data_IF_627018123534
#
_entry.id   IF_627018123534
#
_cell.length_a   1.000
_cell.length_b   1.000
_cell.length_c   1.000
_cell.angle_alpha   90.00
_cell.angle_beta   90.00
_cell.angle_gamma   90.00
#
_symmetry.space_group_name_H-M   'P 1'
#
loop_
_entity.id
_entity.type
_entity.pdbx_description
1 polymer ?
#
# COMPACT_ATOMS: atom_id res chain seq x y z
N UNK A 1 19.14 -22.30 24.86
CA UNK A 1 17.85 -21.45 24.08
C UNK A 1 17.48 -22.27 23.26
N UNK A 2 15.98 -22.60 23.12
CA UNK A 2 15.43 -22.93 21.97
C UNK A 2 15.96 -22.30 20.62
N UNK A 3 16.19 -23.31 19.44
CA UNK A 3 16.38 -22.65 18.89
C UNK A 3 15.59 -22.34 17.28
N UNK A 4 14.90 -21.01 17.15
CA UNK A 4 14.11 -21.32 16.63
C UNK A 4 13.53 -21.35 14.77
N UNK A 5 15.38 -21.70 14.40
CA UNK A 5 15.32 -22.32 12.90
C UNK A 5 14.35 -23.60 12.69
N UNK A 6 14.14 -25.08 13.33
CA UNK A 6 13.48 -25.63 13.23
C UNK A 6 11.94 -25.26 13.36
N UNK A 7 11.92 -24.35 14.71
CA UNK A 7 10.20 -24.04 14.62
C UNK A 7 9.80 -23.24 13.71
N UNK A 8 10.60 -22.28 13.34
CA UNK A 8 9.79 -21.97 12.14
C UNK A 8 9.88 -22.45 10.92
N UNK A 9 10.26 -23.40 10.71
CA UNK A 9 10.37 -24.76 9.68
C UNK A 9 8.83 -25.27 9.71
N UNK A 10 8.13 -25.82 11.23
CA UNK A 10 7.42 -26.39 11.32
C UNK A 10 5.82 -25.65 12.12
N UNK A 11 6.28 -24.38 12.04
CA UNK A 11 4.89 -23.86 12.22
C UNK A 11 4.09 -23.79 11.11
N UNK A 12 2.64 -24.28 11.77
CA UNK A 12 1.95 -24.41 10.95
C UNK A 12 0.63 -23.05 11.45
N UNK A 13 0.69 -22.23 10.78
CA UNK A 13 -0.61 -21.02 10.51
C UNK A 13 -1.85 -21.60 10.03
N UNK A 14 -2.33 -22.70 9.82
CA UNK A 14 -3.42 -23.23 9.29
C UNK A 14 -4.89 -23.72 10.39
N UNK A 15 -4.08 -23.11 11.80
CA UNK A 15 -5.02 -23.30 13.00
C UNK A 15 -5.25 -22.08 13.35
N UNK A 16 -4.39 -20.91 12.74
CA UNK A 16 -4.63 -19.03 13.00
C UNK A 16 -5.37 -18.97 12.27
N UNK A 17 -5.14 -19.72 11.26
CA UNK A 17 -6.36 -19.38 9.74
C UNK A 17 -7.90 -19.48 9.86
N UNK A 18 -7.77 -20.77 10.72
CA UNK A 18 -9.10 -21.20 10.99
C UNK A 18 -9.75 -19.90 11.64
N UNK A 19 -9.27 -19.90 12.94
CA UNK A 19 -9.45 -18.47 14.12
C UNK A 19 -9.85 -17.51 13.82
N UNK A 20 -9.00 -17.16 12.64
CA UNK A 20 -9.33 -15.59 11.97
C UNK A 20 -10.82 -15.65 11.04
N UNK A 21 -10.83 -16.97 10.26
CA UNK A 21 -11.89 -17.37 9.68
C UNK A 21 -13.69 -17.20 10.32
N UNK A 22 -13.11 -17.83 11.59
CA UNK A 22 -14.21 -17.74 12.65
C UNK A 22 -14.27 -16.18 13.12
N UNK A 23 -13.66 -15.64 13.78
CA UNK A 23 -13.51 -14.40 13.89
C UNK A 23 -14.08 -13.12 13.14
N UNK A 24 -13.88 -13.39 11.61
CA UNK A 24 -14.64 -12.87 10.77
C UNK A 24 -15.87 -12.97 10.31
N UNK A 25 -16.17 -14.21 10.77
CA UNK A 25 -17.61 -14.65 10.59
C UNK A 25 -18.56 -14.08 11.69
N UNK A 26 -18.09 -14.12 12.84
CA UNK A 26 -18.20 -13.28 14.26
C UNK A 26 -18.66 -12.22 14.38
N UNK A 27 -17.61 -11.43 13.98
CA UNK A 27 -17.42 -9.82 13.68
C UNK A 27 -18.24 -9.56 12.57
N UNK A 28 -18.94 -10.14 11.20
CA UNK A 28 -19.97 -9.97 10.91
C UNK A 28 -21.25 -10.18 11.30
N UNK A 29 -21.59 -11.25 11.71
CA UNK A 29 -23.14 -10.85 12.57
C UNK A 29 -23.02 -10.39 13.79
N UNK A 30 -21.80 -9.82 14.49
CA UNK A 30 -22.20 -8.61 15.49
C UNK A 30 -22.42 -7.39 14.68
N UNK A 31 -22.08 -7.04 13.94
CA UNK A 31 -21.96 -5.83 13.00
C UNK A 31 -23.52 -5.64 13.09
N UNK A 32 -23.79 -6.69 12.18
CA UNK A 32 -25.50 -6.67 11.77
C UNK A 32 -26.46 -6.01 13.26
N UNK A 33 -25.82 -6.96 14.49
CA UNK A 33 -26.66 -6.73 15.70
C UNK A 33 -26.35 -5.33 16.02
N UNK A 34 -25.28 -4.72 15.96
CA UNK A 34 -25.08 -3.33 15.82
C UNK A 34 -26.09 -2.77 15.56
N UNK A 35 -25.67 -2.67 14.01
CA UNK A 35 -26.57 -2.08 13.24
C UNK A 35 -28.22 -1.82 13.28
N UNK A 36 -28.51 -2.96 13.67
CA UNK A 36 -30.11 -3.36 13.88
C UNK A 36 -30.43 -2.38 15.01
N UNK A 37 -29.56 -2.71 16.12
CA UNK A 37 -29.42 -1.57 17.41
C UNK A 37 -29.79 -0.03 16.74
N UNK A 38 -28.73 0.15 16.24
CA UNK A 38 -28.58 1.92 16.14
C UNK A 38 -29.87 2.19 15.61
N UNK A 39 -30.84 1.17 14.69
CA UNK A 39 -32.10 1.51 13.88
C UNK A 39 -33.01 1.42 14.79
N UNK A 40 -32.67 0.87 15.84
CA UNK A 40 -33.79 1.00 17.07
C UNK A 40 -33.58 2.05 17.66
N UNK A 41 -32.44 2.60 18.04
CA UNK A 41 -32.22 3.93 18.36
C UNK A 41 -32.64 5.18 17.90
N UNK A 42 -32.09 5.24 16.27
CA UNK A 42 -32.83 5.92 15.34
C UNK A 42 -34.28 6.10 15.51
N UNK A 43 -35.45 4.87 15.35
CA UNK A 43 -36.43 4.61 15.79
C UNK A 43 -37.42 5.46 16.66
N UNK A 44 -36.31 5.30 17.93
CA UNK A 44 -37.22 5.91 19.36
C UNK A 44 -36.83 7.20 19.19
N UNK A 45 -35.40 7.93 18.80
CA UNK A 45 -35.33 9.15 18.81
C UNK A 45 -36.22 9.82 17.68
N UNK A 46 -36.76 9.45 16.41
CA UNK A 46 -37.78 9.69 15.82
C UNK A 46 -39.29 9.73 16.69
N UNK A 47 -39.51 9.31 18.01
CA UNK A 47 -41.11 9.48 17.83
C UNK A 47 -40.88 10.06 19.12
N UNK A 48 -42.47 10.71 19.16
CA UNK A 48 -42.97 11.40 20.06
C UNK A 48 -42.93 11.65 21.53
N UNK A 49 -41.90 10.53 21.80
CA UNK A 49 -41.77 10.50 23.37
C UNK A 49 -40.23 11.29 23.77
N UNK A 50 -41.02 12.19 24.67
CA UNK A 50 -40.29 13.24 25.10
C UNK A 50 -40.16 13.07 27.09
N UNK A 51 -39.32 13.86 27.64
CA UNK A 51 -39.55 13.94 29.22
C UNK A 51 -38.27 12.95 29.64
N UNK A 52 -38.14 13.51 30.77
CA UNK A 52 -36.78 12.78 31.90
C UNK A 52 -36.66 11.17 31.45
N UNK A 53 -37.49 10.32 31.26
CA UNK A 53 -37.51 8.53 31.20
C UNK A 53 -36.99 8.53 29.73
N UNK A 54 -37.43 9.58 28.79
CA UNK A 54 -36.69 9.31 27.40
C UNK A 54 -35.22 9.80 27.05
N UNK A 55 -34.95 11.01 28.07
CA UNK A 55 -33.69 11.79 27.78
C UNK A 55 -32.41 10.71 28.71
N UNK A 56 -33.10 10.00 30.24
CA UNK A 56 -32.39 8.97 30.63
C UNK A 56 -32.00 7.54 30.17
N UNK A 57 -33.38 7.32 29.03
CA UNK A 57 -33.38 5.91 27.94
C UNK A 57 -32.08 6.39 27.14
N UNK A 58 -32.26 7.76 26.73
CA UNK A 58 -31.10 8.16 25.56
C UNK A 58 -30.31 7.73 25.78
N UNK A 59 -29.74 8.05 27.13
CA UNK A 59 -28.23 8.34 27.85
C UNK A 59 -28.00 6.86 27.74
N UNK A 60 -28.44 5.91 28.24
CA UNK A 60 -28.30 4.49 28.47
C UNK A 60 -28.16 4.22 27.31
N UNK A 61 -29.34 3.90 26.52
CA UNK A 61 -29.10 3.73 25.03
C UNK A 61 -27.36 3.89 24.43
N UNK A 62 -27.23 4.89 24.35
CA UNK A 62 -25.83 5.64 23.93
C UNK A 62 -24.47 5.37 24.71
N UNK A 63 -24.50 4.82 26.11
CA UNK A 63 -23.55 4.28 26.48
C UNK A 63 -23.69 3.13 26.29
N UNK A 64 -24.34 2.07 26.24
CA UNK A 64 -24.52 0.81 25.29
C UNK A 64 -23.99 0.75 23.98
N UNK A 65 -24.49 1.48 23.10
CA UNK A 65 -23.50 1.85 21.63
C UNK A 65 -22.34 1.81 21.76
N UNK A 66 -21.78 2.65 22.51
CA UNK A 66 -19.91 3.06 22.95
C UNK A 66 -19.51 1.58 23.15
N UNK A 67 -20.32 0.52 24.11
CA UNK A 67 -20.15 -0.48 25.14
C UNK A 67 -19.82 -1.46 23.09
N UNK A 68 -20.81 -1.52 22.59
CA UNK A 68 -20.98 -2.56 21.77
C UNK A 68 -19.67 -2.33 20.76
N UNK A 69 -19.64 -0.94 20.49
CA UNK A 69 -18.63 -0.47 19.40
C UNK A 69 -16.94 -0.56 19.93
N UNK A 70 -16.76 -0.93 21.38
CA UNK A 70 -15.38 -1.28 21.77
C UNK A 70 -15.36 -2.51 21.95
N UNK A 71 -16.10 -3.41 21.78
CA UNK A 71 -16.27 -4.66 21.52
C UNK A 71 -16.13 -5.33 19.86
N UNK A 72 -16.88 -4.51 19.00
CA UNK A 72 -16.45 -4.03 17.75
C UNK A 72 -14.65 -4.25 17.64
N UNK A 73 -14.20 -3.26 18.00
CA UNK A 73 -12.95 -3.11 17.91
C UNK A 73 -12.17 -3.90 18.56
N UNK A 74 -12.50 -4.36 19.76
CA UNK A 74 -11.67 -5.47 20.16
C UNK A 74 -11.62 -6.84 19.41
N UNK A 75 -12.46 -7.20 18.82
CA UNK A 75 -12.90 -8.42 17.60
C UNK A 75 -11.79 -8.05 16.57
N UNK A 76 -11.34 -6.51 15.69
CA UNK A 76 -11.25 -6.24 14.69
C UNK A 76 -9.50 -6.07 15.29
N UNK A 77 -9.25 -5.77 16.46
CA UNK A 77 -7.90 -5.68 16.57
C UNK A 77 -7.30 -7.57 16.75
N UNK A 78 -8.38 -8.27 17.65
CA UNK A 78 -7.69 -9.43 17.61
C UNK A 78 -7.34 -10.40 16.17
N UNK A 79 -8.75 -10.08 15.40
CA UNK A 79 -8.40 -10.45 13.93
C UNK A 79 -7.05 -10.24 13.55
N UNK A 80 -7.00 -8.76 13.31
CA UNK A 80 -5.79 -8.13 12.70
C UNK A 80 -4.28 -8.62 13.83
N UNK A 81 -4.43 -8.87 15.01
CA UNK A 81 -3.03 -9.51 15.06
C UNK A 81 -2.82 -10.76 14.89
N UNK A 82 -3.88 -11.73 15.26
CA UNK A 82 -3.51 -13.25 14.51
C UNK A 82 -3.38 -13.38 12.86
N UNK A 83 -4.06 -12.56 12.19
CA UNK A 83 -3.45 -12.00 10.33
C UNK A 83 -1.91 -11.81 10.56
N UNK A 84 -1.40 -10.84 11.36
CA UNK A 84 -0.21 -9.88 11.38
C UNK A 84 0.80 -11.10 12.17
N UNK A 85 0.19 -11.93 12.65
CA UNK A 85 1.16 -13.27 13.41
C UNK A 85 1.49 -14.42 12.33
N UNK A 86 0.64 -14.86 11.10
CA UNK A 86 0.29 -15.44 10.30
C UNK A 86 1.56 -15.29 9.27
N UNK A 87 1.28 -14.05 8.79
CA UNK A 87 2.22 -13.21 7.85
C UNK A 87 3.63 -13.22 8.49
N UNK A 88 4.15 -13.07 9.85
CA UNK A 88 5.35 -12.90 10.31
C UNK A 88 5.60 -14.20 10.14
N UNK A 89 4.77 -15.28 10.53
CA UNK A 89 5.58 -16.94 10.52
C UNK A 89 5.85 -16.96 8.73
N UNK A 90 5.36 -16.33 8.01
CA UNK A 90 4.65 -16.81 6.73
C UNK A 90 6.59 -16.23 5.91
N UNK A 91 6.43 -15.17 6.54
CA UNK A 91 7.80 -14.21 5.88
C UNK A 91 8.85 -14.63 6.48
N UNK A 92 9.10 -15.17 7.80
CA UNK A 92 10.21 -15.95 8.52
C UNK A 92 10.72 -17.39 8.06
N UNK A 93 9.50 -18.33 7.43
CA UNK A 93 9.53 -19.10 6.33
C UNK A 93 10.36 -18.93 5.07
N UNK A 94 9.87 -17.71 4.70
CA UNK A 94 10.31 -17.51 2.98
C UNK A 94 11.85 -16.80 3.33
N UNK A 95 11.80 -16.54 4.24
CA UNK A 95 13.68 -15.91 4.38
C UNK A 95 14.47 -16.90 4.91
N UNK A 96 14.02 -18.13 5.80
CA UNK A 96 14.77 -19.41 6.21
C UNK A 96 14.71 -20.06 4.67
N UNK A 97 13.76 -20.31 3.79
CA UNK A 97 14.38 -21.04 2.46
C UNK A 97 14.80 -20.52 1.71
N UNK A 98 14.62 -18.67 1.82
CA UNK A 98 16.19 -17.83 0.96
C UNK A 98 17.42 -17.97 1.46
N UNK A 99 17.94 -18.85 2.66
CA UNK A 99 19.11 -18.54 2.88
C UNK A 99 19.39 -20.32 2.91
N UNK A 100 17.97 -21.50 3.18
CA UNK A 100 18.47 -22.55 2.43
C UNK A 100 19.19 -23.01 1.08
N UNK A 101 18.30 -21.85 0.03
CA UNK A 101 18.84 -22.05 -1.40
C UNK A 101 20.49 -21.32 -1.73
N UNK A 102 20.51 -20.26 -0.66
CA UNK A 102 21.77 -19.73 -1.31
C UNK A 102 22.80 -20.35 -0.29
N UNK A 103 22.70 -21.45 0.90
CA UNK A 103 23.74 -22.10 1.04
C UNK A 103 23.72 -23.15 0.23
N UNK A 104 22.60 -24.18 -0.29
CA UNK A 104 22.85 -24.56 -1.51
C UNK A 104 23.47 -24.04 -2.57
N UNK A 105 23.52 -23.19 -3.39
CA UNK A 105 24.55 -22.14 -4.46
C UNK A 105 25.94 -22.28 -4.04
N UNK A 106 26.29 -21.91 -2.81
CA UNK A 106 27.66 -21.93 -2.10
C UNK A 106 28.30 -23.18 -1.40
N UNK A 107 27.53 -24.28 -2.16
CA UNK A 107 28.42 -25.69 -1.95
C UNK A 107 28.09 -26.27 -0.13
N UNK A 108 27.21 -25.43 0.36
CA UNK A 108 26.74 -25.68 2.16
C UNK A 108 25.34 -26.48 2.32
N UNK A 109 25.93 -26.93 3.47
CA UNK A 109 24.04 -27.39 3.87
C UNK A 109 23.94 -26.66 5.49
N UNK A 110 22.80 -26.60 5.68
CA UNK A 110 22.17 -26.16 6.95
C UNK A 110 21.40 -27.64 7.58
N UNK A 111 21.93 -28.22 8.64
CA UNK A 111 21.45 -28.89 9.79
C UNK A 111 21.37 -29.03 10.85
N UNK A 112 19.66 -29.08 10.63
CA UNK A 112 19.62 -29.35 12.39
C UNK A 112 19.16 -30.51 13.02
N UNK A 113 19.70 -31.09 14.13
CA UNK A 113 19.27 -32.16 14.71
C UNK A 113 18.00 -32.47 15.10
N UNK A 114 17.30 -31.69 15.35
CA UNK A 114 16.08 -31.55 15.93
C UNK A 114 15.57 -30.42 15.79
N UNK A 115 14.02 -30.03 16.36
CA UNK A 115 13.63 -28.64 16.18
C UNK A 115 14.36 -27.28 17.19
N UNK A 116 14.94 -28.24 17.86
CA UNK A 116 15.54 -27.25 19.03
C UNK A 116 16.89 -26.97 19.27
N UNK A 117 17.39 -27.70 18.43
CA UNK A 117 18.79 -27.99 17.93
C UNK A 117 19.32 -26.93 17.21
N UNK A 118 20.71 -26.22 17.36
CA UNK A 118 21.39 -25.02 16.94
C UNK A 118 21.77 -25.49 15.70
N UNK A 119 21.47 -24.69 14.15
CA UNK A 119 21.69 -25.07 13.09
C UNK A 119 22.97 -24.85 13.10
N UNK A 120 24.21 -25.87 12.17
CA UNK A 120 25.20 -26.35 12.02
C UNK A 120 25.37 -26.06 9.95
N UNK A 121 25.93 -24.84 9.25
CA UNK A 121 26.09 -25.07 8.22
C UNK A 121 27.57 -25.73 8.31
N UNK A 122 27.47 -26.66 7.23
CA UNK A 122 28.01 -27.65 6.78
C UNK A 122 28.68 -27.38 5.78
N UNK A 123 30.27 -27.84 5.24
CA UNK A 123 30.99 -27.57 3.82
C UNK A 123 30.47 -28.94 2.98
N UNK A 124 29.87 -28.77 1.93
CA UNK A 124 29.54 -30.17 1.03
C UNK A 124 31.06 -30.30 0.58
N UNK A 125 31.01 -31.76 -0.26
CA UNK A 125 32.52 -32.35 -0.40
C UNK A 125 32.91 -31.89 -1.51
N UNK A 126 33.36 -31.63 -1.80
CA UNK A 126 33.86 -30.08 -3.19
C UNK A 126 34.33 -31.38 -3.96
N UNK A 127 34.31 -30.92 -5.59
CA UNK A 127 35.21 -31.98 -6.44
C UNK A 127 36.97 -31.85 -6.54
N UNK A 128 37.51 -32.76 -6.95
CA UNK A 128 38.81 -32.80 -7.08
C UNK A 128 39.59 -31.32 -7.56
N UNK A 129 38.69 -30.43 -8.52
CA UNK A 129 39.58 -29.70 -8.53
C UNK A 129 39.80 -28.34 -7.77
N UNK A 130 38.12 -28.04 -7.01
CA UNK A 130 38.10 -27.33 -5.96
C UNK A 130 38.52 -27.45 -4.63
N UNK A 131 38.98 -28.70 -4.48
CA UNK A 131 39.70 -29.02 -3.07
C UNK A 131 41.00 -28.35 -2.72
N UNK A 132 41.39 -28.29 -4.54
CA UNK A 132 43.24 -27.58 -3.79
C UNK A 132 43.33 -25.96 -4.40
N UNK A 133 42.19 -25.65 -4.64
CA UNK A 133 42.37 -24.22 -5.13
C UNK A 133 42.17 -23.35 -3.30
N UNK A 134 43.36 -22.56 -3.07
CA UNK A 134 42.91 -21.82 -1.77
C UNK A 134 42.23 -21.04 -1.58
N UNK A 135 41.97 -19.85 -2.73
CA UNK A 135 41.09 -18.51 -3.27
C UNK A 135 39.45 -19.35 -2.69
N UNK A 136 39.08 -20.35 -3.69
CA UNK A 136 37.93 -21.57 -3.16
C UNK A 136 37.46 -21.62 -2.14
N UNK A 137 38.25 -21.52 -1.24
CA UNK A 137 38.38 -22.17 0.64
C UNK A 137 37.98 -21.03 1.33
N UNK A 138 39.04 -20.10 1.08
CA UNK A 138 38.09 -18.77 1.62
C UNK A 138 37.16 -18.00 0.98
N UNK A 139 36.48 -18.40 0.23
CA UNK A 139 35.67 -17.51 -0.12
C UNK A 139 33.83 -18.26 0.50
N UNK A 140 33.88 -19.41 0.56
CA UNK A 140 33.11 -21.06 1.04
C UNK A 140 33.32 -20.89 2.15
N UNK A 141 34.39 -20.24 2.65
CA UNK A 141 34.68 -20.17 4.89
C UNK A 141 33.65 -18.78 5.07
N UNK A 142 34.00 -17.72 4.12
CA UNK A 142 33.15 -16.48 4.53
C UNK A 142 32.15 -16.68 3.85
N UNK A 143 31.62 -16.74 2.85
CA UNK A 143 29.82 -17.28 2.59
C UNK A 143 29.22 -18.39 3.77
N UNK A 144 30.02 -19.26 4.60
CA UNK A 144 29.74 -19.76 5.51
C UNK A 144 29.49 -19.24 6.98
N UNK A 145 30.33 -18.42 6.77
CA UNK A 145 30.32 -17.08 8.48
C UNK A 145 29.41 -16.24 8.35
N UNK A 146 29.05 -15.59 6.87
CA UNK A 146 28.04 -14.67 6.38
C UNK A 146 26.44 -15.69 6.84
N UNK A 147 26.40 -16.50 6.22
CA UNK A 147 25.15 -17.59 6.51
C UNK A 147 24.76 -18.03 8.21
N UNK A 148 25.78 -18.26 9.08
CA UNK A 148 26.22 -18.63 10.15
C UNK A 148 24.91 -17.11 10.95
N UNK A 149 25.70 -15.55 10.88
CA UNK A 149 25.48 -14.60 11.01
C UNK A 149 23.95 -14.19 10.72
N UNK A 150 23.69 -14.75 9.01
CA UNK A 150 22.26 -14.32 8.59
C UNK A 150 21.09 -15.67 9.65
N UNK A 151 21.67 -16.83 9.92
CA UNK A 151 21.02 -17.51 10.72
C UNK A 151 20.42 -16.92 12.01
N UNK A 152 21.39 -16.52 12.64
CA UNK A 152 21.23 -16.06 14.27
C UNK A 152 20.54 -14.94 14.36
N UNK A 153 20.70 -13.94 12.77
CA UNK A 153 19.70 -13.42 13.08
C UNK A 153 18.02 -13.42 12.88
N UNK A 154 17.89 -13.74 11.83
CA UNK A 154 16.63 -14.84 11.59
C UNK A 154 15.86 -15.23 12.75
N UNK A 155 16.88 -16.46 13.45
CA UNK A 155 16.16 -16.28 14.91
C UNK A 155 16.14 -15.53 15.98
N UNK A 156 16.89 -14.35 16.04
CA UNK A 156 16.96 -13.21 16.85
C UNK A 156 15.52 -12.76 16.54
N UNK A 157 15.24 -12.56 14.86
CA UNK A 157 13.92 -11.77 14.54
C UNK A 157 12.99 -12.57 14.89
N UNK A 158 12.46 -14.14 14.68
CA UNK A 158 12.05 -15.27 14.97
C UNK A 158 11.28 -14.64 16.43
N UNK A 159 12.31 -14.97 17.69
CA UNK A 159 12.22 -14.59 18.86
C UNK A 159 11.33 -13.40 18.81
N UNK A 160 11.97 -12.50 18.75
CA UNK A 160 11.13 -11.18 18.95
C UNK A 160 10.12 -10.96 18.53
N UNK A 161 9.48 -11.04 17.29
CA UNK A 161 8.13 -11.10 16.81
C UNK A 161 7.20 -12.63 17.90
N UNK A 162 7.86 -13.88 18.08
CA UNK A 162 7.17 -14.39 19.06
C UNK A 162 6.95 -13.42 20.44
N UNK A 163 7.88 -13.06 20.74
CA UNK A 163 7.79 -12.43 22.02
C UNK A 163 6.34 -11.18 22.28
N UNK A 164 6.88 -10.62 20.83
CA UNK A 164 5.48 -9.60 20.83
C UNK A 164 4.24 -10.05 20.57
N UNK A 165 4.11 -11.10 19.76
CA UNK A 165 2.70 -11.79 19.54
C UNK A 165 2.38 -12.28 20.63
N UNK A 166 3.28 -12.98 21.75
CA UNK A 166 2.95 -13.33 23.07
C UNK A 166 2.15 -12.46 23.98
N UNK A 167 2.76 -11.44 23.96
CA UNK A 167 2.43 -9.94 24.78
C UNK A 167 0.67 -9.46 24.22
N UNK A 168 0.90 -9.44 22.85
CA UNK A 168 -0.53 -9.12 22.41
C UNK A 168 -1.73 -9.95 22.99
N UNK A 169 -1.47 -11.01 22.76
CA UNK A 169 -2.15 -12.17 23.51
C UNK A 169 -2.35 -12.38 24.69
N UNK A 170 -1.08 -12.11 25.39
CA UNK A 170 -1.38 -11.94 27.06
C UNK A 170 -2.23 -10.44 27.22
N UNK A 171 -2.15 -9.65 26.73
CA UNK A 171 -3.34 -8.44 27.08
C UNK A 171 -4.82 -8.44 26.34
N UNK A 172 -5.54 -9.22 25.43
CA UNK A 172 -6.92 -10.00 25.23
C UNK A 172 -7.20 -10.76 26.49
N UNK A 173 -6.01 -11.59 26.65
CA UNK A 173 -6.68 -12.78 27.45
C UNK A 173 -6.47 -12.03 28.86
N UNK A 174 -5.84 -10.93 29.45
CA UNK A 174 -6.16 -10.26 30.94
C UNK A 174 -7.22 -9.33 30.76
N UNK A 175 -7.75 -8.60 29.70
CA UNK A 175 -8.91 -8.06 29.34
C UNK A 175 -10.18 -8.94 29.64
N UNK A 176 -10.23 -10.24 28.60
CA UNK A 176 -11.17 -10.87 28.42
C UNK A 176 -11.53 -11.73 29.66
N UNK A 177 -10.56 -11.98 30.89
CA UNK A 177 -11.27 -12.30 32.03
C UNK A 177 -11.48 -11.31 33.55
N UNK A 178 -11.72 -9.99 32.84
CA UNK A 178 -12.34 -9.19 33.81
C UNK A 178 -13.74 -9.33 33.26
N UNK A 179 -14.62 -9.16 34.77
CA UNK A 179 -15.60 -8.93 34.35
C UNK A 179 -16.34 -7.59 34.32
N UNK A 180 -16.93 -7.24 33.46
CA UNK A 180 -18.18 -6.24 33.92
C UNK A 180 -18.20 -5.38 32.09
N UNK A 181 -18.32 -3.89 32.33
CA UNK A 181 -18.37 -3.45 30.53
C UNK A 181 -16.70 -2.64 30.33
N UNK A 182 -16.85 -2.48 29.27
CA UNK A 182 -15.56 -2.26 28.37
C UNK A 182 -15.35 -1.03 28.48
N UNK A 183 -14.71 -0.31 28.54
CA UNK A 183 -14.46 1.00 28.49
C UNK A 183 -12.88 1.11 27.79
N UNK A 184 -13.14 2.97 27.17
CA UNK A 184 -12.21 3.31 26.16
C UNK A 184 -11.07 2.97 26.75
N UNK A 185 -10.37 3.13 28.27
CA UNK A 185 -8.59 2.72 28.53
C UNK A 185 -8.76 1.51 28.52
N UNK A 186 -9.35 0.41 28.94
CA UNK A 186 -9.11 -1.31 28.51
C UNK A 186 -8.76 -1.56 27.27
N UNK A 187 -9.95 -0.77 26.32
CA UNK A 187 -9.46 -0.73 24.41
C UNK A 187 -8.15 -0.36 23.95
N UNK A 188 -7.80 1.02 24.80
CA UNK A 188 -6.37 1.44 24.32
C UNK A 188 -4.97 0.34 24.05
N UNK A 189 -4.70 -0.26 25.62
CA UNK A 189 -3.62 -0.99 26.00
C UNK A 189 -4.04 -2.08 24.54
N UNK A 190 -5.06 -3.01 24.57
CA UNK A 190 -5.09 -3.82 23.45
C UNK A 190 -4.75 -3.14 21.76
N UNK A 191 -5.42 -2.07 21.52
CA UNK A 191 -4.71 -1.24 20.41
C UNK A 191 -3.47 -0.51 20.01
N UNK A 192 -3.23 -0.67 21.42
CA UNK A 192 -1.09 -0.33 21.74
C UNK A 192 -0.05 -1.01 21.56
N UNK A 193 -0.56 -2.32 21.98
CA UNK A 193 -0.02 -4.17 21.96
C UNK A 193 -0.10 -4.28 20.45
N UNK A 194 -1.55 -4.45 19.93
CA UNK A 194 -1.50 -5.02 18.28
C UNK A 194 -0.69 -3.50 17.26
N UNK A 195 -0.81 -2.27 17.74
CA UNK A 195 0.10 -1.06 17.04
C UNK A 195 1.47 -1.54 17.06
N UNK A 196 1.95 -2.25 18.36
CA UNK A 196 3.44 -2.52 18.42
C UNK A 196 3.93 -3.63 17.46
N UNK A 197 2.81 -4.36 17.15
CA UNK A 197 2.58 -5.61 16.05
C UNK A 197 3.38 -5.14 14.49
N UNK A 198 2.38 -4.00 14.05
CA UNK A 198 2.61 -2.88 12.89
C UNK A 198 3.70 -2.43 12.82
N UNK A 199 4.71 -2.50 13.77
CA UNK A 199 6.34 -2.03 14.34
C UNK A 199 7.13 -2.73 14.46
N UNK A 200 7.02 -4.73 14.27
CA UNK A 200 8.19 -5.34 14.00
C UNK A 200 9.58 -5.37 13.17
N UNK A 201 10.30 -4.80 13.61
CA UNK A 201 11.65 -4.91 13.15
C UNK A 201 11.77 -5.88 12.82
N UNK A 202 12.34 -7.08 11.38
CA UNK A 202 11.57 -7.95 11.25
C UNK A 202 11.49 -8.59 9.76
N UNK A 203 10.40 -7.84 9.44
CA UNK A 203 9.75 -8.13 8.43
C UNK A 203 8.54 -7.84 8.17
N UNK A 204 7.91 -7.10 8.58
CA UNK A 204 6.41 -6.56 8.43
C UNK A 204 6.09 -6.74 6.95
N UNK A 205 4.75 -6.58 6.36
CA UNK A 205 4.40 -6.72 5.24
C UNK A 205 5.24 -5.22 4.58
N UNK A 206 6.19 -4.98 3.52
CA UNK A 206 6.04 -4.21 2.95
C UNK A 206 7.86 -3.28 4.24
N UNK A 207 8.48 -4.50 4.26
CA UNK A 207 9.92 -4.33 5.24
C UNK A 207 11.16 -3.74 4.42
N UNK A 208 10.74 -2.94 3.37
CA UNK A 208 12.23 -2.45 2.60
C UNK A 208 12.41 -1.35 3.17
N UNK A 209 12.54 -0.71 4.33
CA UNK A 209 12.44 0.51 4.95
C UNK A 209 12.23 1.61 4.32
N UNK A 210 11.18 1.41 3.49
CA UNK A 210 10.20 2.58 3.13
C UNK A 210 11.16 2.91 1.58
N UNK A 211 11.84 2.33 1.16
CA UNK A 211 12.56 2.65 -0.16
C UNK A 211 11.87 2.07 -1.18
N UNK A 212 11.69 1.99 -2.67
CA UNK A 212 11.10 1.05 -3.64
C UNK A 212 12.17 -0.04 -3.85
N UNK A 213 13.18 0.40 -3.76
CA UNK A 213 13.74 -0.81 -4.56
C UNK A 213 14.46 -1.76 -3.96
N UNK A 214 13.85 -1.42 -1.86
CA UNK A 214 14.33 -2.62 -1.14
C UNK A 214 12.97 -3.38 -1.19
N UNK A 215 11.66 -2.76 -1.20
CA UNK A 215 10.31 -3.22 -1.47
C UNK A 215 10.49 -4.13 -2.80
N UNK A 216 11.62 -4.28 -3.67
CA UNK A 216 10.99 -4.49 -5.10
C UNK A 216 11.71 -5.88 -4.70
N UNK A 217 13.48 -5.92 -4.38
CA UNK A 217 13.79 -7.24 -3.76
C UNK A 217 13.59 -7.78 -2.38
N UNK A 218 12.57 -7.09 -1.35
CA UNK A 218 11.57 -8.37 -0.98
C UNK A 218 11.00 -8.46 -1.56
N UNK A 219 9.62 -8.31 -2.17
CA UNK A 219 8.65 -8.98 -3.28
C UNK A 219 9.31 -9.92 -3.88
N UNK A 220 10.43 -10.00 -4.71
CA UNK A 220 11.73 -11.11 -5.40
C UNK A 220 11.46 -12.03 -4.41
N UNK A 221 12.03 -11.75 -3.65
CA UNK A 221 12.45 -13.03 -2.32
C UNK A 221 11.64 -14.06 -1.98
N UNK A 222 9.93 -13.55 -2.46
CA UNK A 222 9.08 -14.17 -1.45
C UNK A 222 8.40 -15.50 -2.60
N UNK A 223 8.05 -16.39 -1.73
CA UNK A 223 7.71 -17.73 -3.10
C UNK A 223 6.28 -16.46 -3.47
N UNK A 224 5.87 -17.55 -4.65
CA UNK A 224 4.51 -16.93 -5.32
C UNK A 224 3.11 -17.43 -4.15
N UNK A 225 3.26 -18.28 -3.79
CA UNK A 225 2.13 -18.67 -2.47
C UNK A 225 1.91 -17.46 -1.41
N UNK A 226 2.89 -16.85 -0.81
CA UNK A 226 3.23 -16.34 0.14
C UNK A 226 3.06 -14.99 -0.50
N UNK A 227 3.11 -14.44 -1.72
CA UNK A 227 3.05 -12.96 -2.38
C UNK A 227 1.40 -13.31 -2.58
N UNK A 228 0.82 -14.25 -2.84
CA UNK A 228 -0.95 -14.43 -3.02
C UNK A 228 -1.63 -14.20 -1.57
N UNK A 229 -0.98 -14.96 -0.42
CA UNK A 229 -1.48 -14.39 0.58
C UNK A 229 -1.48 -13.09 0.77
N UNK A 230 -0.32 -12.37 0.98
CA UNK A 230 -0.19 -11.22 1.30
C UNK A 230 -1.17 -10.04 0.45
N UNK A 231 -1.26 -10.19 -0.53
CA UNK A 231 -2.08 -9.65 -1.14
C UNK A 231 -3.60 -9.63 -0.64
N UNK A 232 -3.95 -10.85 -0.57
CA UNK A 232 -5.69 -11.11 0.43
C UNK A 232 -5.59 -10.85 1.75
N UNK A 233 -4.90 -10.97 2.40
CA UNK A 233 -4.74 -10.26 4.11
C UNK A 233 -4.42 -9.13 3.94
N UNK A 234 -3.36 -8.38 3.55
CA UNK A 234 -3.00 -7.01 3.17
C UNK A 234 -3.04 -6.14 1.74
N UNK A 235 -4.21 -6.42 1.69
CA UNK A 235 -4.45 -5.65 -0.18
C UNK A 235 -3.81 -4.07 -0.01
N UNK A 236 -4.75 -2.99 1.10
CA UNK A 236 -4.19 -1.96 1.22
C UNK A 236 -2.43 -1.44 1.43
N UNK A 237 -1.73 -2.12 2.38
CA UNK A 237 -0.43 -2.43 2.69
C UNK A 237 0.05 -2.79 1.03
N UNK A 238 0.28 -3.63 1.03
CA UNK A 238 0.80 -4.30 -0.58
C UNK A 238 0.48 -3.49 -1.86
N UNK A 239 -0.70 -2.80 -1.98
CA UNK A 239 -1.29 -1.79 -3.30
C UNK A 239 -0.39 -0.22 -3.06
N UNK A 240 -0.21 0.14 -1.78
CA UNK A 240 0.21 1.04 -1.28
C UNK A 240 1.81 1.39 -1.82
N UNK A 241 2.60 -0.35 -1.83
CA UNK A 241 4.02 -0.31 -1.70
C UNK A 241 4.58 0.48 -3.05
N UNK A 242 4.47 1.66 -3.40
CA UNK A 242 6.22 1.79 -3.97
C UNK A 242 6.98 0.63 -4.49
N UNK A 243 7.71 0.43 -5.82
CA UNK A 243 8.24 -0.62 -5.90
C UNK A 243 8.38 -2.29 -6.29
N UNK A 244 6.48 -2.51 -6.12
CA UNK A 244 6.29 -3.31 -6.77
C UNK A 244 5.76 -3.49 -8.35
N UNK A 245 5.49 -4.33 -8.64
CA UNK A 245 5.02 -4.59 -10.01
C UNK A 245 3.12 -4.22 -10.22
N UNK A 246 3.43 -2.79 -11.08
CA UNK A 246 1.95 -2.08 -11.49
C UNK A 246 0.51 -3.56 -11.39
N UNK A 247 0.97 -4.45 -11.76
CA UNK A 247 -0.03 -5.61 -11.52
C UNK A 247 -0.07 -5.97 -10.29
N UNK A 248 0.70 -6.24 -9.35
CA UNK A 248 0.31 -6.77 -7.88
C UNK A 248 -0.48 -5.41 -7.49
N UNK A 249 0.33 -4.46 -7.58
CA UNK A 249 -0.35 -2.88 -6.99
C UNK A 249 -1.85 -3.10 -7.35
N UNK A 250 -2.11 -3.41 -8.78
CA UNK A 250 -3.71 -3.17 -9.36
C UNK A 250 -4.42 -4.64 -8.29
N UNK A 251 -3.82 -5.71 -8.71
CA UNK A 251 -4.55 -6.62 -8.08
C UNK A 251 -4.94 -6.27 -6.20
N UNK A 252 -3.86 -5.77 -5.69
CA UNK A 252 -4.19 -5.83 -4.51
C UNK A 252 -4.66 -4.70 -3.63
N UNK A 253 -4.87 -3.19 -4.56
CA UNK A 253 -5.52 -2.19 -4.31
C UNK A 253 -6.94 -2.47 -4.99
N UNK A 254 -7.66 -3.17 -6.11
CA UNK A 254 -8.74 -3.50 -6.53
C UNK A 254 -9.60 -4.49 -5.72
N UNK A 255 -8.44 -5.47 -4.57
CA UNK A 255 -8.98 -6.18 -3.70
C UNK A 255 -9.24 -4.95 -2.15
N UNK A 256 -8.69 -3.71 -2.20
CA UNK A 256 -8.79 -3.35 -0.87
C UNK A 256 -9.79 -2.11 -1.30
N UNK A 257 -9.78 -1.46 -2.05
CA UNK A 257 -10.66 -0.31 -2.31
C UNK A 257 -12.25 -0.73 -1.98
N UNK A 258 -13.23 -2.06 -2.49
CA UNK A 258 -14.45 -2.36 -1.58
C UNK A 258 -14.53 -2.50 -0.28
N UNK A 259 -13.36 -2.86 0.82
CA UNK A 259 -13.37 -2.78 1.73
C UNK A 259 -12.88 -1.54 2.62
N UNK A 260 -12.01 -0.86 2.09
CA UNK A 260 -12.14 0.96 2.43
C UNK A 260 -13.35 1.64 2.14
N UNK A 261 -14.30 1.31 0.90
CA UNK A 261 -15.26 1.93 0.58
C UNK A 261 -16.42 1.74 1.86
N UNK A 262 -16.82 0.09 2.22
CA UNK A 262 -17.66 -0.09 3.20
C UNK A 262 -16.95 0.76 4.60
N UNK A 263 -15.98 0.78 5.11
CA UNK A 263 -15.03 1.26 6.36
C UNK A 263 -15.78 2.46 6.22
N UNK A 264 -15.50 3.17 5.46
CA UNK A 264 -15.56 5.10 5.51
C UNK A 264 -17.38 5.03 5.22
N UNK A 265 -17.96 4.27 4.63
CA UNK A 265 -19.54 4.47 5.11
C UNK A 265 -19.97 4.35 6.39
N UNK A 266 -19.37 3.08 6.91
CA UNK A 266 -19.34 2.94 8.41
C UNK A 266 -18.86 3.87 9.57
N UNK A 267 -17.95 4.88 9.32
CA UNK A 267 -17.14 5.93 9.76
C UNK A 267 -18.03 7.13 9.84
N UNK A 268 -18.55 6.84 8.14
CA UNK A 268 -19.40 8.43 8.18
C UNK A 268 -20.11 8.71 8.75
N UNK A 269 -21.28 6.97 9.09
CA UNK A 269 -22.64 7.46 9.92
C UNK A 269 -22.44 6.93 11.42
N UNK A 270 -21.15 6.90 12.15
CA UNK A 270 -20.36 6.68 13.10
C UNK A 270 -20.02 8.05 14.09
N UNK A 271 -19.92 7.60 15.56
CA UNK A 271 -19.65 8.82 16.30
C UNK A 271 -18.47 9.31 16.44
N UNK A 272 -17.61 8.66 15.06
CA UNK A 272 -15.79 8.70 15.08
C UNK A 272 -16.12 9.76 13.52
N UNK A 273 -17.17 10.14 13.11
CA UNK A 273 -16.92 10.97 11.91
C UNK A 273 -16.84 12.28 11.61
N UNK A 274 -15.88 12.70 12.45
CA UNK A 274 -14.71 13.78 12.62
C UNK A 274 -13.58 14.33 11.64
N UNK A 275 -13.56 13.21 10.74
CA UNK A 275 -12.31 13.15 9.97
C UNK A 275 -12.72 12.56 8.72
N UNK A 276 -14.22 12.14 8.10
CA UNK A 276 -14.31 11.52 6.50
C UNK A 276 -15.70 12.51 6.22
N UNK A 277 -15.63 12.57 4.97
CA UNK A 277 -16.80 13.51 4.58
C UNK A 277 -17.56 12.70 3.57
N UNK A 278 -18.78 13.14 3.39
CA UNK A 278 -19.90 12.25 1.50
C UNK A 278 -18.47 12.75 0.68
N UNK A 279 -18.13 13.52 0.88
CA UNK A 279 -17.15 13.32 -0.53
C UNK A 279 -15.96 12.54 -0.60
N UNK A 280 -15.61 12.17 -0.13
CA UNK A 280 -14.33 11.45 0.25
C UNK A 280 -15.11 9.85 0.40
N UNK A 281 -16.29 9.12 0.54
CA UNK A 281 -16.75 7.99 0.31
C UNK A 281 -17.30 8.09 -1.47
N UNK A 282 -17.90 9.24 -1.98
CA UNK A 282 -18.20 9.73 -3.25
C UNK A 282 -17.18 9.35 -4.51
N UNK A 283 -16.07 9.73 -4.00
CA UNK A 283 -14.71 9.70 -4.98
C UNK A 283 -14.45 8.02 -4.92
N UNK A 284 -14.67 7.70 -3.78
CA UNK A 284 -14.22 6.12 -3.82
C UNK A 284 -15.11 5.07 -4.42
N UNK A 285 -16.45 5.78 -4.44
CA UNK A 285 -17.27 5.32 -5.65
C UNK A 285 -17.28 5.11 -6.78
N UNK A 286 -17.01 6.67 -6.83
CA UNK A 286 -16.39 7.02 -8.65
C UNK A 286 -15.34 6.15 -9.25
N UNK A 287 -14.07 6.14 -8.29
CA UNK A 287 -13.15 5.36 -8.43
C UNK A 287 -13.40 3.91 -8.55
N UNK A 288 -14.41 3.28 -8.06
CA UNK A 288 -14.95 1.45 -8.19
C UNK A 288 -15.47 1.43 -9.85
N UNK A 289 -16.33 2.96 -9.78
CA UNK A 289 -16.86 2.60 -11.13
C UNK A 289 -16.34 2.73 -12.87
N UNK A 290 -15.25 3.70 -11.95
CA UNK A 290 -14.00 3.77 -13.24
C UNK A 290 -12.93 2.41 -13.26
N UNK A 291 -13.20 2.04 -12.62
CA UNK A 291 -11.83 0.53 -12.21
C UNK A 291 -12.99 -0.72 -12.90
N UNK A 292 -14.35 -0.62 -12.43
CA UNK A 292 -15.00 -1.58 -13.26
C UNK A 292 -15.64 -1.72 -14.37
N UNK A 293 -15.26 -0.65 -15.01
CA UNK A 293 -15.67 -0.15 -16.27
C UNK A 293 -14.23 -0.76 -17.11
N UNK A 294 -14.12 -1.50 -17.92
CA UNK A 294 -12.98 -2.24 -19.02
C UNK A 294 -12.56 -1.12 -19.90
N UNK A 295 -11.65 -0.84 -19.57
CA UNK A 295 -10.24 0.00 -20.49
C UNK A 295 -9.77 -0.53 -21.51
N UNK A 296 -9.33 0.34 -22.85
CA UNK A 296 -8.22 -0.46 -23.82
C UNK A 296 -7.78 0.99 -23.93
N UNK A 297 -6.19 0.59 -23.36
CA UNK A 297 -5.20 -0.16 -23.32
C UNK A 297 -5.75 -0.87 -21.94
N UNK A 298 -5.66 -1.37 -21.30
CA UNK A 298 -5.51 -1.68 -19.86
C UNK A 298 -5.61 -0.95 -18.46
N UNK A 299 -6.17 -0.83 -17.69
CA UNK A 299 -6.45 0.08 -16.38
C UNK A 299 -5.69 -0.42 -15.09
N UNK A 300 -4.89 -0.41 -14.79
CA UNK A 300 -4.45 -0.46 -13.66
C UNK A 300 -4.61 0.47 -12.41
N UNK A 301 -4.98 0.20 -11.40
CA UNK A 301 -4.65 0.80 -10.19
C UNK A 301 -3.49 0.74 -9.72
N UNK A 302 -2.49 1.93 -9.43
CA UNK A 302 -1.51 1.77 -8.93
C UNK A 302 -1.22 2.31 -7.10
N UNK A 303 -2.39 3.03 -7.03
CA UNK A 303 -2.47 3.62 -5.65
C UNK A 303 -3.97 4.17 -4.94
N UNK A 304 -4.25 3.80 -4.05
CA UNK A 304 -5.56 4.88 -3.21
C UNK A 304 -5.23 4.81 -1.95
N UNK A 305 -5.48 6.04 -1.57
CA UNK A 305 -5.17 6.89 -0.11
C UNK A 305 -6.18 6.53 0.55
N UNK A 306 -5.92 5.90 1.70
CA UNK A 306 -7.13 5.74 2.52
C UNK A 306 -7.30 7.23 3.21
N UNK A 307 -8.41 7.90 3.58
CA UNK A 307 -8.71 9.02 3.76
C UNK A 307 -8.20 9.81 5.45
N UNK A 308 -8.04 8.16 6.24
CA UNK A 308 -8.04 8.77 7.07
C UNK A 308 -6.00 8.86 7.83
N UNK A 309 -5.81 8.06 7.13
CA UNK A 309 -3.74 7.52 7.01
C UNK A 309 -2.98 8.89 6.30
N UNK A 310 -4.00 10.04 5.36
CA UNK A 310 -3.80 10.89 5.16
C UNK A 310 -4.27 12.34 5.85
N UNK A 311 -3.11 13.62 5.85
CA UNK A 311 -3.13 15.05 5.96
C UNK A 311 -3.93 15.55 4.60
N UNK A 312 -3.78 14.95 3.50
CA UNK A 312 -3.77 15.86 2.28
C UNK A 312 -5.13 15.45 1.90
N UNK A 313 -6.35 16.20 0.55
CA UNK A 313 -6.62 15.31 0.08
C UNK A 313 -6.70 14.27 -0.48
N UNK A 314 -7.30 12.99 0.02
CA UNK A 314 -7.18 11.26 -0.69
C UNK A 314 -7.50 11.58 -2.31
N UNK A 315 -6.15 10.88 -2.83
CA UNK A 315 -6.11 10.62 -4.23
C UNK A 315 -5.95 9.21 -4.37
N UNK A 316 -6.24 9.00 -5.94
CA UNK A 316 -5.74 7.67 -6.57
C UNK A 316 -4.77 7.56 -8.02
N UNK A 317 -3.95 6.72 -8.07
CA UNK A 317 -3.24 6.26 -9.09
C UNK A 317 -3.91 5.63 -10.10
N UNK A 318 -4.03 5.90 -11.25
CA UNK A 318 -4.81 4.86 -12.11
C UNK A 318 -2.95 5.21 -13.10
N UNK A 319 -2.87 3.75 -14.05
CA UNK A 319 -2.22 3.67 -15.64
C UNK A 319 -3.15 2.89 -16.42
N UNK A 320 -2.99 3.68 -17.62
CA UNK A 320 -3.31 2.84 -18.82
C UNK A 320 -2.38 2.17 -19.73
N UNK A 321 -2.45 1.12 -19.47
CA UNK A 321 -1.34 0.54 -19.86
C UNK A 321 -0.17 -0.19 -18.82
N UNK A 322 0.46 -1.19 -19.24
CA UNK A 322 2.06 -1.30 -17.68
C UNK A 322 2.75 -0.68 -18.41
N UNK A 323 2.95 0.49 -16.87
CA UNK A 323 4.20 1.24 -17.01
C UNK A 323 5.84 0.12 -16.38
N UNK A 324 5.73 -0.41 -16.04
CA UNK A 324 6.88 -1.55 -15.90
C UNK A 324 7.08 -2.15 -17.17
N UNK A 325 6.59 -2.34 -18.73
CA UNK A 325 6.88 -2.59 -19.56
C UNK A 325 7.43 -1.55 -20.69
N UNK A 326 6.20 -0.69 -20.03
CA UNK A 326 6.52 0.39 -21.43
C UNK A 326 8.02 1.20 -21.45
N UNK A 327 8.21 1.31 -22.61
CA UNK A 327 9.26 2.15 -23.39
C UNK A 327 8.94 3.37 -22.88
N UNK A 328 7.51 4.35 -23.00
CA UNK A 328 7.56 5.25 -23.15
C UNK A 328 6.26 5.64 -21.92
N UNK A 329 6.35 6.21 -20.79
CA UNK A 329 5.75 6.56 -19.80
C UNK A 329 5.00 8.15 -20.09
N UNK A 330 3.46 8.43 -20.14
CA UNK A 330 3.12 9.56 -20.05
C UNK A 330 2.29 10.13 -18.34
N UNK A 331 3.06 10.76 -17.71
CA UNK A 331 2.54 11.27 -16.56
C UNK A 331 1.40 12.57 -16.67
N UNK A 332 0.26 12.25 -16.45
CA UNK A 332 -0.90 13.43 -16.47
C UNK A 332 -1.09 13.88 -15.21
N UNK A 333 -0.51 15.04 -15.10
CA UNK A 333 -1.34 15.86 -13.83
C UNK A 333 -2.38 16.75 -14.21
N UNK A 334 -3.65 16.09 -13.46
CA UNK A 334 -4.64 17.31 -14.09
C UNK A 334 -4.43 18.74 -12.90
N UNK A 335 -4.93 19.62 -13.39
CA UNK A 335 -4.89 21.49 -12.90
C UNK A 335 -5.40 21.65 -11.29
N UNK A 336 -6.42 21.00 -11.73
CA UNK A 336 -7.20 20.71 -10.13
C UNK A 336 -8.49 19.26 -9.90
N UNK A 337 -7.84 18.97 -9.73
CA UNK A 337 -8.59 16.99 -9.86
C UNK A 337 -9.24 17.15 -8.56
N UNK A 338 -10.30 17.16 -8.79
CA UNK A 338 -11.68 16.44 -7.54
C UNK A 338 -12.50 15.82 -7.84
N UNK A 339 -13.48 15.16 -6.79
CA UNK A 339 -13.75 13.91 -7.19
C UNK A 339 -14.91 13.87 -8.49
N UNK A 340 -15.62 14.83 -8.88
CA UNK A 340 -16.41 15.44 -10.37
C UNK A 340 -15.79 15.11 -11.07
N UNK A 341 -14.29 15.58 -11.28
CA UNK A 341 -13.03 15.31 -12.86
C UNK A 341 -12.83 14.04 -12.34
N UNK A 342 -12.55 13.11 -11.67
CA UNK A 342 -11.84 11.53 -12.12
C UNK A 342 -12.44 10.82 -13.35
N UNK A 343 -13.84 10.81 -14.34
CA UNK A 343 -14.07 10.26 -15.35
C UNK A 343 -13.54 10.87 -16.07
N UNK A 344 -13.35 12.27 -16.57
CA UNK A 344 -12.45 13.17 -17.32
C UNK A 344 -11.06 12.70 -17.61
N UNK A 345 -10.28 13.48 -16.24
CA UNK A 345 -9.25 13.37 -16.12
C UNK A 345 -8.64 11.53 -16.35
N UNK A 346 -9.09 10.67 -15.95
CA UNK A 346 -8.96 9.01 -16.37
C UNK A 346 -9.58 9.17 -18.10
N UNK A 347 -10.25 9.72 -18.99
CA UNK A 347 -10.17 9.59 -19.86
C UNK A 347 -9.26 10.59 -20.65
N UNK A 348 -8.27 11.59 -20.37
CA UNK A 348 -7.73 12.27 -21.09
C UNK A 348 -6.11 11.34 -20.37
N UNK A 349 -6.04 10.66 -19.61
CA UNK A 349 -5.01 9.85 -19.68
C UNK A 349 -4.94 8.70 -20.92
N UNK A 350 -6.14 8.12 -20.78
CA UNK A 350 -6.52 7.07 -21.56
C UNK A 350 -6.40 7.49 -22.95
N UNK A 351 -6.47 9.08 -23.44
CA UNK A 351 -6.81 9.05 -24.76
C UNK A 351 -4.87 9.44 -25.69
N UNK A 352 -4.53 10.04 -23.86
CA UNK A 352 -3.20 10.46 -24.41
C UNK A 352 -1.76 8.87 -24.70
N UNK A 353 -2.39 8.07 -23.78
CA UNK A 353 -1.75 6.50 -24.47
C UNK A 353 -1.86 5.78 -25.75
N UNK A 354 -3.66 5.97 -26.06
CA UNK A 354 -4.07 5.56 -27.30
C UNK A 354 -3.36 6.75 -27.89
N UNK A 355 -3.35 7.86 -28.12
CA UNK A 355 -2.94 8.42 -29.46
C UNK A 355 -0.75 8.66 -29.06
N UNK A 356 -0.14 8.35 -28.09
CA UNK A 356 0.73 7.99 -27.93
C UNK A 356 1.42 5.87 -28.69
N UNK A 357 0.05 5.41 -28.30
CA UNK A 357 0.47 3.97 -29.24
C UNK A 357 0.38 4.08 -30.71
N UNK A 358 -0.97 5.17 -31.42
CA UNK A 358 -0.89 5.09 -32.91
C UNK A 358 0.17 5.67 -32.82
N UNK A 359 0.78 6.90 -32.63
CA UNK A 359 1.87 7.74 -32.94
C UNK A 359 3.01 6.54 -32.62
N UNK A 360 3.37 5.64 -32.12
CA UNK A 360 4.78 4.67 -32.28
C UNK A 360 4.28 3.15 -31.88
N UNK A 361 3.14 2.51 -32.52
CA UNK A 361 2.85 1.32 -32.68
C UNK A 361 3.88 0.14 -32.32
N UNK A 362 5.08 0.54 -32.59
CA UNK A 362 6.33 -0.53 -32.22
C UNK A 362 6.64 -0.46 -30.88
N UNK A 363 6.69 0.34 -30.10
CA UNK A 363 6.31 0.78 -28.37
C UNK A 363 5.90 0.57 -28.24
N UNK A 364 5.59 0.05 -26.76
CA UNK A 364 4.49 -0.19 -25.83
C UNK A 364 5.02 1.37 -25.00
N UNK A 365 3.85 1.88 -25.00
CA UNK A 365 3.28 2.94 -24.07
C UNK A 365 2.13 2.91 -23.34
N UNK A 366 2.34 3.40 -21.47
CA UNK A 366 1.81 3.51 -20.84
C UNK A 366 1.59 5.33 -20.52
N UNK A 367 0.12 5.68 -20.01
CA UNK A 367 -0.24 6.58 -19.44
C UNK A 367 -0.58 6.55 -18.23
N UNK A 368 -0.22 7.62 -17.39
CA UNK A 368 -0.54 7.41 -15.67
C UNK A 368 -1.03 8.34 -15.18
N UNK A 369 -2.28 8.85 -14.69
CA UNK A 369 -3.18 10.16 -14.03
C UNK A 369 -2.87 9.93 -12.44
N UNK A 370 -2.89 11.45 -11.86
CA UNK A 370 -3.64 11.53 -10.52
C UNK A 370 -4.40 11.98 -10.19
N UNK A 371 -5.38 11.32 -9.54
CA UNK A 371 -6.80 11.87 -9.33
C UNK A 371 -6.74 12.28 -8.22
N UNK A 372 -8.11 12.86 -7.14
CA UNK A 372 -8.58 12.88 -6.52
C UNK A 372 -9.91 12.75 -5.42
N UNK A 373 -9.75 12.30 -4.99
CA UNK A 373 -11.02 11.67 -4.40
C UNK A 373 -11.82 12.46 -3.06
N UNK A 374 -11.35 13.58 -2.87
CA UNK A 374 -12.12 14.50 -1.91
C UNK A 374 -12.76 15.74 -2.25
N UNK A 375 -13.32 17.05 -1.77
CA UNK A 375 -13.83 17.51 -2.74
C UNK A 375 -12.42 18.30 -3.30
N UNK A 376 -13.10 19.60 -4.30
CA UNK A 376 -12.03 20.50 -5.15
C UNK A 376 -11.07 21.29 -4.03
N UNK A 377 -9.84 20.85 -4.30
CA UNK A 377 -8.67 21.27 -2.79
C UNK A 377 -8.83 22.91 -3.02
N UNK A 378 -8.12 23.17 -1.91
CA UNK A 378 -8.42 24.99 -1.27
C UNK A 378 -7.26 25.45 -2.76
N UNK A 379 -8.05 26.86 -3.32
CA UNK A 379 -7.76 27.46 -4.69
C UNK A 379 -6.10 28.32 -4.01
N UNK A 380 -5.74 27.86 -3.08
CA UNK A 380 -4.06 28.33 -2.56
C UNK A 380 -3.36 26.94 -3.17
N UNK A 381 -3.59 26.10 -3.61
CA UNK A 381 -2.43 25.09 -3.92
C UNK A 381 -2.64 24.94 -5.71
N UNK A 382 -3.11 25.74 -5.98
CA UNK A 382 -3.34 25.69 -7.73
C UNK A 382 -1.87 26.61 -8.11
N UNK A 383 -0.96 26.15 -9.10
CA UNK A 383 0.51 26.42 -9.02
C UNK A 383 -0.17 27.76 -10.02
N UNK A 384 0.36 28.91 -9.22
CA UNK A 384 0.35 30.09 -10.07
C UNK A 384 1.44 30.81 -10.83
N UNK A 385 1.27 30.28 -11.78
CA UNK A 385 2.08 30.66 -13.23
C UNK A 385 3.47 30.31 -13.14
N UNK A 386 3.89 29.47 -12.45
CA UNK A 386 5.20 29.22 -12.05
C UNK A 386 5.52 27.80 -12.60
N UNK A 387 6.59 26.99 -13.56
CA UNK A 387 6.83 25.98 -13.45
C UNK A 387 6.51 25.00 -12.45
N UNK A 388 6.48 25.70 -11.06
CA UNK A 388 6.83 24.56 -9.79
C UNK A 388 5.42 23.42 -9.65
N UNK A 389 4.45 22.94 -10.55
CA UNK A 389 3.91 22.14 -10.06
C UNK A 389 5.05 20.77 -10.79
N UNK A 390 5.79 21.13 -11.69
CA UNK A 390 6.76 20.21 -12.51
C UNK A 390 7.89 20.29 -11.43
N UNK A 391 7.73 20.71 -10.35
CA UNK A 391 9.04 20.95 -9.40
C UNK A 391 8.39 20.70 -7.66
N UNK A 392 7.03 20.69 -7.31
CA UNK A 392 6.52 20.40 -6.19
C UNK A 392 5.35 19.34 -6.44
N UNK A 393 5.37 18.56 -6.91
CA UNK A 393 4.37 17.47 -7.06
C UNK A 393 3.74 16.84 -5.92
N UNK A 394 4.55 16.70 -4.69
CA UNK A 394 3.99 15.85 -3.22
C UNK A 394 4.89 14.94 -3.34
N UNK A 395 5.18 14.40 -1.88
CA UNK A 395 5.42 13.35 -1.94
C UNK A 395 5.02 12.18 -2.44
N UNK A 396 3.24 12.16 -3.14
CA UNK A 396 2.74 11.28 -3.74
C UNK A 396 3.29 11.11 -4.84
N UNK A 397 3.79 11.71 -5.84
CA UNK A 397 4.14 11.24 -7.49
C UNK A 397 5.23 11.11 -7.49
N UNK A 398 6.09 11.58 -6.76
CA UNK A 398 7.76 11.54 -6.90
C UNK A 398 8.18 10.16 -6.48
N UNK A 399 7.01 9.61 -5.37
CA UNK A 399 7.12 8.57 -4.25
C UNK A 399 6.68 7.17 -5.92
N UNK A 400 5.36 7.56 -6.32
CA UNK A 400 5.32 6.76 -7.90
C UNK A 400 6.55 7.10 -8.37
N UNK A 401 7.41 7.74 -9.28
CA UNK A 401 8.11 7.82 -10.06
C UNK A 401 9.47 6.90 -9.76
N UNK A 402 9.51 7.40 -8.58
CA UNK A 402 11.00 6.46 -7.44
C UNK A 402 10.13 4.82 -7.78
N UNK A 403 9.33 4.62 -7.21
CA UNK A 403 8.30 2.92 -7.49
C UNK A 403 8.69 2.49 -8.44
N UNK A 404 7.60 3.71 -9.93
CA UNK A 404 8.27 2.90 -11.21
C UNK A 404 9.42 2.69 -11.78
N UNK A 405 10.72 2.97 -11.45
CA UNK A 405 11.83 3.15 -11.48
C UNK A 405 12.16 2.20 -11.09
N UNK A 406 12.34 1.54 -9.61
CA UNK A 406 12.31 0.15 -8.85
C UNK A 406 11.19 -1.12 -9.60
N UNK A 407 10.43 -0.78 -9.80
CA UNK A 407 9.78 -2.15 -10.76
C UNK A 407 9.81 -2.69 -12.03
N UNK A 408 10.44 -1.46 -12.68
CA UNK A 408 10.42 -1.16 -14.35
C UNK A 408 11.71 -2.51 -14.86
N UNK A 409 10.99 -3.24 -15.41
CA UNK A 409 11.36 -4.45 -15.66
C UNK A 409 13.03 -4.46 -16.47
N UNK A 410 13.19 -3.30 -17.50
CA UNK A 410 14.35 -3.06 -18.24
C UNK A 410 14.84 -1.70 -17.64
N UNK A 411 14.74 -0.76 -16.70
CA UNK A 411 15.09 0.71 -16.69
C UNK A 411 15.22 1.58 -17.99
N UNK A 412 15.10 1.37 -19.08
CA UNK A 412 15.30 2.04 -20.39
C UNK A 412 13.54 2.67 -20.82
N UNK A 413 13.14 3.33 -19.95
CA UNK A 413 12.26 4.39 -20.32
C UNK A 413 12.49 5.38 -20.63
N UNK A 414 11.67 6.31 -21.05
CA UNK A 414 11.23 7.67 -20.93
C UNK A 414 10.08 7.81 -19.81
N UNK A 415 10.21 8.98 -19.01
CA UNK A 415 9.10 9.70 -18.49
C UNK A 415 9.20 10.92 -18.59
N UNK A 416 7.97 11.04 -19.28
CA UNK A 416 7.52 12.40 -19.73
C UNK A 416 6.41 12.99 -18.67
N UNK A 417 6.42 14.04 -17.94
CA UNK A 417 5.13 14.43 -17.08
C UNK A 417 4.62 15.85 -18.40
N UNK A 418 3.07 15.58 -17.89
CA UNK A 418 2.21 16.84 -18.85
C UNK A 418 1.58 17.41 -17.73
N UNK A 419 1.58 18.59 -17.35
CA UNK A 419 0.88 19.58 -16.66
C UNK A 419 0.36 20.50 -17.17
N UNK A 420 -1.30 20.96 -16.87
CA UNK A 420 -1.84 21.74 -17.17
C UNK A 420 -2.41 22.64 -16.56
N UNK A 421 -2.04 24.20 -16.65
CA UNK A 421 -2.74 25.23 -15.91
C UNK A 421 -4.18 25.04 -15.81
N UNK A 422 -5.17 25.24 -14.36
CA UNK A 422 -6.49 25.48 -14.14
C UNK A 422 -6.82 26.73 -15.02
N UNK A 423 -6.14 27.36 -15.53
CA UNK A 423 -7.23 28.44 -16.58
C UNK A 423 -7.17 27.93 -18.09
N UNK A 424 -6.37 27.09 -18.18
CA UNK A 424 -6.58 26.59 -19.37
C UNK A 424 -5.65 27.05 -20.50
N UNK A 425 -4.79 27.82 -20.27
CA UNK A 425 -4.23 28.83 -20.95
C UNK A 425 -2.99 27.82 -21.53
N UNK A 426 -2.99 26.72 -21.54
CA UNK A 426 -1.59 26.07 -22.31
C UNK A 426 -1.71 24.21 -22.07
N UNK A 427 -0.15 23.72 -22.23
CA UNK A 427 0.42 22.60 -21.20
C UNK A 427 1.81 22.66 -21.18
N UNK A 428 2.53 22.37 -20.54
CA UNK A 428 3.70 22.18 -19.59
C UNK A 428 4.25 20.49 -19.87
N UNK A 429 5.21 20.22 -20.65
CA UNK A 429 5.39 18.44 -20.94
C UNK A 429 7.19 18.78 -20.65
N UNK A 430 7.91 18.03 -19.52
CA UNK A 430 8.56 18.05 -19.63
C UNK A 430 8.84 16.29 -19.44
N UNK A 431 10.30 15.95 -19.80
CA UNK A 431 10.63 14.54 -20.02
C UNK A 431 12.10 14.19 -19.50
N UNK A 432 12.32 12.81 -18.95
CA UNK A 432 13.17 12.13 -18.37
C UNK A 432 13.60 11.06 -18.50
N UNK A 433 14.78 10.12 -18.78
CA UNK A 433 14.97 9.12 -18.33
C UNK A 433 14.25 8.37 -16.90
N UNK A 434 13.28 7.31 -16.91
CA UNK A 434 13.22 6.50 -16.06
C UNK A 434 14.12 6.07 -14.67
N UNK A 435 15.29 6.04 -15.09
CA UNK A 435 16.42 5.71 -14.43
C UNK A 435 17.03 6.49 -14.07
N UNK A 436 16.95 8.04 -13.87
CA UNK A 436 16.96 9.26 -13.06
C UNK A 436 16.15 9.67 -12.21
N UNK A 437 14.73 9.55 -12.03
CA UNK A 437 14.19 9.33 -11.01
C UNK A 437 14.58 8.92 -9.45
N UNK A 438 14.66 10.12 -8.77
CA UNK A 438 15.18 9.78 -7.27
C UNK A 438 16.37 9.83 -7.29
N UNK A 439 17.33 10.40 -8.34
CA UNK A 439 18.70 10.91 -7.85
C UNK A 439 19.03 12.21 -6.97
N UNK A 440 19.53 12.23 -6.04
CA UNK A 440 20.08 13.18 -5.60
C UNK A 440 20.24 14.57 -6.50
N UNK A 441 19.49 15.48 -6.17
CA UNK A 441 19.15 16.79 -7.66
C UNK A 441 18.60 16.78 -8.67
N UNK A 442 18.01 15.66 -8.86
CA UNK A 442 16.92 15.40 -10.00
C UNK A 442 15.76 16.39 -9.62
N UNK A 443 15.71 17.04 -11.19
CA UNK A 443 14.82 17.58 -11.40
C UNK A 443 14.00 17.59 -13.12
N UNK A 444 13.01 17.92 -13.27
CA UNK A 444 12.50 17.62 -15.08
C UNK A 444 12.85 18.60 -15.46
N UNK A 445 14.38 18.63 -16.24
CA UNK A 445 15.10 19.40 -16.81
C UNK A 445 15.89 19.42 -18.24
N UNK A 446 15.35 17.44 -18.72
CA UNK A 446 16.13 17.28 -19.33
C UNK A 446 15.76 17.96 -20.31
N UNK A 447 14.23 18.29 -21.24
CA UNK A 447 13.77 18.46 -22.38
C UNK A 447 12.37 19.05 -21.58
N UNK A 448 11.88 20.27 -21.76
CA UNK A 448 10.97 20.88 -21.03
C UNK A 448 9.99 21.36 -22.46
N UNK A 449 8.90 21.58 -22.70
CA UNK A 449 8.31 22.09 -24.18
C UNK A 449 7.10 22.71 -23.65
N UNK A 450 6.85 24.08 -23.21
CA UNK A 450 5.29 24.89 -22.79
C UNK A 450 4.85 25.34 -24.53
N UNK A 451 3.38 24.93 -24.03
CA UNK A 451 2.38 25.30 -25.20
C UNK A 451 1.58 26.25 -24.54
N UNK A 452 2.03 27.09 -25.33
CA UNK A 452 0.53 28.47 -24.74
C UNK A 452 -0.04 28.87 -25.48
N UNK A 453 -1.55 28.99 -24.77
CA UNK A 453 -2.65 29.42 -25.83
C UNK A 453 -2.51 30.82 -25.48
N UNK A 454 -2.20 31.80 -26.80
CA UNK A 454 -2.44 33.32 -26.31
C UNK A 454 -4.00 33.51 -26.26
N UNK A 455 -4.67 34.20 -24.85
CA UNK A 455 -5.85 34.35 -25.04
C UNK A 455 -7.02 33.17 -24.31
N UNK A 456 -7.82 34.05 -23.20
CA UNK A 456 -8.24 33.22 -22.51
C UNK A 456 -9.95 32.64 -23.39
N UNK A 457 -11.00 31.73 -23.09
CA UNK A 457 -12.36 31.59 -23.76
C UNK A 457 -12.62 32.74 -24.26
N UNK A 458 -12.61 33.98 -24.31
CA UNK A 458 -13.27 34.61 -25.59
C UNK A 458 -12.07 35.55 -26.13
N UNK A 459 -11.06 35.40 -26.68
CA UNK A 459 -10.30 36.10 -27.31
C UNK A 459 -10.25 35.28 -28.61
N UNK A 460 -10.85 35.96 -30.12
CA UNK A 460 -10.77 35.58 -31.23
C UNK A 460 -9.30 35.01 -31.72
N UNK A 461 -8.02 35.59 -30.78
CA UNK A 461 -6.94 35.19 -31.24
C UNK A 461 -6.14 33.93 -31.41
N UNK A 462 -7.55 33.08 -30.65
CA UNK A 462 -7.03 31.66 -30.03
C UNK A 462 -6.99 30.47 -31.38
N UNK A 463 -7.27 31.71 -32.77
CA UNK A 463 -8.11 30.93 -33.83
C UNK A 463 -6.01 30.72 -34.92
N UNK A 464 -5.21 31.86 -34.01
CA UNK A 464 -3.43 31.67 -35.03
C UNK A 464 -2.85 31.27 -33.56
N UNK A 465 -2.68 29.48 -33.47
CA UNK A 465 -1.99 29.27 -32.24
C UNK A 465 -0.77 29.23 -32.89
N UNK A 466 0.54 30.03 -32.00
CA UNK A 466 1.42 30.12 -32.24
C UNK A 466 2.52 29.63 -30.93
N UNK A 467 2.63 28.55 -31.05
CA UNK A 467 3.22 27.65 -30.01
C UNK A 467 4.63 27.79 -29.67
N UNK A 468 4.97 29.09 -28.44
CA UNK A 468 6.00 28.55 -28.48
C UNK A 468 6.79 28.06 -27.82
N UNK A 469 7.46 27.06 -28.62
CA UNK A 469 8.04 25.60 -28.05
C UNK A 469 9.19 26.30 -27.02
N UNK A 470 9.67 26.77 -25.46
CA UNK A 470 10.82 27.05 -25.18
C UNK A 470 11.55 25.87 -24.82
N UNK A 471 12.00 25.00 -26.27
CA UNK A 471 13.08 23.94 -25.78
C UNK A 471 14.12 24.51 -24.84
N UNK A 472 14.06 24.42 -23.61
CA UNK A 472 15.17 24.45 -22.21
C UNK A 472 16.15 23.43 -22.22
N UNK A 473 17.45 24.03 -23.25
CA UNK A 473 18.68 22.77 -22.83
C UNK A 473 19.77 23.46 -22.08
N UNK A 474 20.02 22.80 -20.74
CA UNK A 474 21.46 23.47 -20.22
C UNK A 474 22.48 23.04 -19.98
#
# INVERSE_FOLDING_TARGET
MPHYWGMIKEADVGTLRTAVQVLTTFEGRYKQQVTAWQTMQRTLASSSWHGQASDATTTALQNRTNQLLLVDQFIEDLRRMLTDGIDSVLLLQARQQTLITRATGNCLEIVAADVNATPVVRVLPPDQHSRNDPEWRKEVEAARDRLVTDIDALCTSARGDDDRLARALAAFDYIAKQDGDYYPEKVAEITKAVAELDRMPGGGVGSGGGNPDSNRAWWDSLPEATRQQLIQDHPGKIGSLNGLPAEVRDQANRAWLPQLREEMARELTGPRSQNITQANLDGLDALQKQIDTPGTPPQLLLSVDDPRSVSHVPGAVLAYGNPDTATHIAAYVPPDPAVGTLPADAAAARNLAVAAGKADPTKPTASIVFTNLGPAGDPYQTPTASLSPLRDGGQTIHGTYNGLRASHRDGNATLSEVAAPADGSGFAVASTPLADTGKPGWSFTTDSIVARTPGGPDDPSSRHTAANAIVGRR
#
